data_IF_156801426683
#
_entry.id   IF_156801426683
#
_cell.length_a   1.000
_cell.length_b   1.000
_cell.length_c   1.000
_cell.angle_alpha   90.00
_cell.angle_beta   90.00
_cell.angle_gamma   90.00
#
_symmetry.space_group_name_H-M   'P 1'
#
loop_
_entity.id
_entity.type
_entity.pdbx_description
1 polymer ?
#
# COMPACT_ATOMS: atom_id res chain seq x y z
N UNK A 1 -6.84 -5.70 21.96
CA UNK A 1 -7.11 -5.54 20.83
C UNK A 1 -8.76 -4.61 20.89
N UNK A 2 -8.10 -3.77 19.46
CA UNK A 2 -8.91 -2.81 19.60
C UNK A 2 -10.26 -2.56 18.77
N UNK A 3 -10.97 -1.75 18.31
CA UNK A 3 -12.64 -1.73 18.00
C UNK A 3 -11.68 -1.53 16.36
N UNK A 4 -10.12 -0.58 15.88
CA UNK A 4 -10.14 -0.69 14.48
C UNK A 4 -9.85 -2.17 14.05
N UNK A 5 -9.09 -3.18 14.99
CA UNK A 5 -8.57 -3.96 14.07
C UNK A 5 -9.91 -5.24 13.79
N UNK A 6 -11.32 -5.05 14.65
CA UNK A 6 -12.47 -5.79 14.36
C UNK A 6 -13.45 -4.76 13.18
N UNK A 7 -13.08 -3.44 12.91
CA UNK A 7 -13.57 -3.15 11.92
C UNK A 7 -12.64 -3.99 10.61
N UNK A 8 -11.57 -3.65 10.70
CA UNK A 8 -11.18 -4.47 9.89
C UNK A 8 -11.43 -5.94 9.46
N UNK A 9 -11.61 -6.83 10.42
CA UNK A 9 -11.70 -7.92 10.04
C UNK A 9 -13.26 -8.14 9.32
N UNK A 10 -14.46 -7.30 9.62
CA UNK A 10 -15.53 -7.04 9.17
C UNK A 10 -16.15 -6.35 8.20
N UNK A 11 -16.25 -5.11 8.47
CA UNK A 11 -16.56 -4.02 8.09
C UNK A 11 -15.91 -3.73 6.85
N UNK A 12 -14.85 -2.96 6.95
CA UNK A 12 -13.99 -2.81 5.70
C UNK A 12 -13.61 -3.58 5.10
N UNK A 13 -13.73 -5.31 5.26
CA UNK A 13 -13.66 -5.97 4.23
C UNK A 13 -14.71 -6.04 3.29
N UNK A 14 -16.13 -6.40 4.02
CA UNK A 14 -17.36 -5.75 3.13
C UNK A 14 -17.38 -5.06 2.29
N UNK A 15 -17.08 -3.71 2.29
CA UNK A 15 -16.87 -2.58 1.78
C UNK A 15 -15.56 -2.65 0.48
N UNK A 16 -14.52 -3.22 0.79
CA UNK A 16 -12.90 -3.76 0.00
C UNK A 16 -13.87 -4.51 -0.93
N UNK A 17 -14.48 -5.68 -0.64
CA UNK A 17 -14.77 -6.49 -1.42
C UNK A 17 -16.28 -6.39 -2.57
N UNK A 18 -17.04 -5.25 -2.13
CA UNK A 18 -17.91 -4.78 -2.67
C UNK A 18 -17.67 -4.04 -3.82
N UNK A 19 -16.09 -2.89 -3.72
CA UNK A 19 -15.37 -2.17 -4.87
C UNK A 19 -15.11 -3.05 -5.60
N UNK A 20 -14.44 -3.95 -5.39
CA UNK A 20 -13.65 -5.19 -6.21
C UNK A 20 -14.82 -5.70 -7.04
N UNK A 21 -15.88 -5.89 -6.76
CA UNK A 21 -16.77 -6.92 -7.21
C UNK A 21 -17.10 -6.04 -8.63
N UNK A 22 -17.59 -4.55 -8.52
CA UNK A 22 -17.67 -3.70 -9.46
C UNK A 22 -16.90 -3.02 -10.30
N UNK A 23 -15.52 -3.32 -9.93
CA UNK A 23 -14.69 -3.35 -10.41
C UNK A 23 -14.06 -1.47 -10.28
N UNK A 24 -14.46 -1.30 -9.07
CA UNK A 24 -14.61 0.19 -8.31
C UNK A 24 -13.20 0.64 -8.21
N UNK A 25 -11.96 1.31 -8.63
CA UNK A 25 -10.57 1.71 -8.36
C UNK A 25 -10.61 2.80 -8.55
N UNK A 26 -9.43 3.46 -7.42
CA UNK A 26 -8.53 4.61 -7.51
C UNK A 26 -8.00 5.09 -8.97
N UNK A 27 -9.17 6.38 -9.29
CA UNK A 27 -8.39 7.11 -10.51
C UNK A 27 -6.99 7.92 -10.67
N UNK A 28 -6.53 8.26 -8.92
CA UNK A 28 -5.35 8.72 -8.85
C UNK A 28 -4.04 8.23 -8.48
N UNK A 29 -2.96 8.53 -9.38
CA UNK A 29 -1.98 7.91 -9.57
C UNK A 29 -1.66 7.61 -7.85
N UNK A 30 -1.20 6.37 -7.60
CA UNK A 30 -0.89 5.80 -6.17
C UNK A 30 1.08 5.34 -6.57
N UNK A 31 1.72 6.00 -5.42
CA UNK A 31 2.78 5.74 -5.07
C UNK A 31 3.09 4.75 -4.05
N UNK A 32 3.65 3.78 -4.23
CA UNK A 32 3.67 2.57 -3.19
C UNK A 32 5.28 2.38 -2.82
N UNK A 33 5.43 3.13 -1.15
CA UNK A 33 6.54 2.70 -0.64
C UNK A 33 6.56 1.73 0.14
N UNK A 34 7.39 1.02 0.19
CA UNK A 34 7.83 -0.20 1.67
C UNK A 34 9.14 -0.17 1.98
N UNK A 35 9.21 -0.28 3.30
CA UNK A 35 10.45 -1.14 3.45
C UNK A 35 11.06 -2.44 3.30
N UNK A 36 12.42 -2.56 3.00
CA UNK A 36 12.88 -3.65 1.92
C UNK A 36 13.32 -4.83 3.63
N UNK A 37 13.60 -4.22 4.47
CA UNK A 37 13.69 -4.74 5.43
C UNK A 37 12.17 -5.53 6.12
N UNK A 38 11.16 -4.62 5.81
CA UNK A 38 10.11 -5.04 6.27
C UNK A 38 9.92 -6.35 5.72
N UNK A 39 8.37 -6.97 6.00
CA UNK A 39 8.02 -8.30 5.33
C UNK A 39 6.83 -8.02 4.22
N UNK A 40 7.03 -6.93 3.51
CA UNK A 40 6.18 -6.86 2.52
C UNK A 40 6.91 -7.51 1.39
N UNK A 41 8.00 -7.43 0.57
CA UNK A 41 8.84 -7.95 -0.15
C UNK A 41 9.06 -9.64 0.25
N UNK A 42 9.20 -9.92 1.53
CA UNK A 42 8.87 -11.53 2.08
C UNK A 42 7.98 -12.12 1.73
N UNK A 43 6.54 -11.75 2.17
CA UNK A 43 5.64 -12.02 1.79
C UNK A 43 4.90 -11.84 0.56
N UNK A 44 5.41 -11.25 -0.56
CA UNK A 44 4.84 -10.87 -1.77
C UNK A 44 6.06 -10.96 -2.90
N UNK A 45 7.42 -10.89 -3.08
CA UNK A 45 7.75 -10.65 -3.57
C UNK A 45 7.65 -9.05 -4.62
N UNK A 46 7.06 -8.82 -5.53
CA UNK A 46 6.71 -7.61 -5.78
C UNK A 46 5.23 -7.09 -4.95
N UNK A 47 5.40 -5.68 -4.16
CA UNK A 47 4.27 -5.10 -3.70
C UNK A 47 3.22 -4.41 -4.50
N UNK A 48 4.29 -4.12 -5.60
CA UNK A 48 3.70 -3.32 -6.43
C UNK A 48 2.44 -4.11 -7.51
N UNK A 49 2.56 -5.75 -7.68
CA UNK A 49 1.38 -6.40 -7.75
C UNK A 49 0.07 -6.60 -7.38
N UNK A 50 0.00 -6.34 -6.01
CA UNK A 50 -1.28 -5.72 -5.18
C UNK A 50 -1.89 -4.93 -5.78
N UNK A 51 -0.81 -3.83 -6.00
CA UNK A 51 -1.67 -2.35 -5.98
C UNK A 51 -2.28 -2.49 -7.46
N UNK A 52 -1.38 -2.97 -8.46
CA UNK A 52 -1.67 -3.15 -9.89
C UNK A 52 -3.13 -3.63 -10.13
N UNK A 53 -3.73 -4.19 -9.18
CA UNK A 53 -5.36 -4.53 -9.48
C UNK A 53 -6.38 -3.78 -9.36
N UNK A 54 -6.21 -2.74 -8.18
CA UNK A 54 -6.96 -1.94 -8.00
C UNK A 54 -6.93 -0.13 -7.76
N UNK A 55 -5.35 0.05 -9.09
CA UNK A 55 -5.18 1.31 -9.33
C UNK A 55 -4.40 1.58 -10.97
N UNK A 56 -4.98 2.34 -11.59
CA UNK A 56 -4.83 2.85 -13.24
C UNK A 56 -3.31 2.92 -13.31
N UNK A 57 -2.14 3.72 -12.42
CA UNK A 57 -1.60 4.01 -12.67
C UNK A 57 -0.70 3.77 -11.49
N UNK A 58 0.46 3.31 -11.15
CA UNK A 58 1.08 2.56 -10.15
C UNK A 58 2.30 2.82 -10.30
N UNK A 59 3.02 3.10 -9.54
CA UNK A 59 4.15 3.66 -9.38
C UNK A 59 4.97 2.89 -7.51
N UNK A 60 6.10 2.73 -7.39
CA UNK A 60 6.79 2.03 -6.24
C UNK A 60 8.25 1.72 -6.26
N UNK A 61 8.72 1.85 -4.84
CA UNK A 61 9.93 1.92 -4.70
C UNK A 61 10.02 1.36 -3.19
N UNK A 62 11.01 -0.27 -3.28
CA UNK A 62 11.44 -1.15 -1.66
C UNK A 62 12.64 0.14 -1.58
N UNK A 63 12.91 0.55 -0.25
CA UNK A 63 13.81 2.07 0.87
C UNK A 63 14.33 0.73 1.43
N UNK A 64 15.56 1.36 1.81
CA UNK A 64 16.25 0.40 2.51
C UNK A 64 15.99 1.21 4.45
N UNK A 65 14.60 0.49 4.79
CA UNK A 65 14.39 0.45 5.97
C UNK A 65 13.47 -0.65 6.63
N UNK A 66 13.34 -0.82 7.18
CA UNK A 66 11.91 -1.53 8.39
C UNK A 66 10.85 -1.33 8.02
N UNK A 67 9.64 -1.92 8.97
CA UNK A 67 8.66 -1.56 8.43
C UNK A 67 8.14 0.13 9.10
N UNK A 68 8.89 0.71 9.58
CA UNK A 68 8.79 2.12 10.38
C UNK A 68 9.74 3.13 9.71
N UNK A 69 9.52 3.92 8.71
CA UNK A 69 10.54 4.94 7.91
C UNK A 69 10.70 5.88 9.01
N UNK A 70 12.03 6.12 9.24
CA UNK A 70 12.20 7.02 10.00
C UNK A 70 12.50 8.43 9.68
N UNK A 71 12.24 8.30 8.30
CA UNK A 71 12.97 9.45 7.05
C UNK A 71 12.47 9.59 5.65
N UNK A 72 11.11 9.57 5.93
CA UNK A 72 10.35 10.29 5.10
C UNK A 72 10.47 11.49 4.19
N UNK A 73 11.22 12.23 5.00
CA UNK A 73 11.85 13.88 4.39
C UNK A 73 12.61 13.79 3.55
N UNK A 74 13.50 12.91 3.34
CA UNK A 74 14.45 12.83 2.22
C UNK A 74 13.87 12.57 0.86
N UNK A 75 12.81 12.19 0.79
CA UNK A 75 12.51 11.47 -0.36
C UNK A 75 11.72 12.61 -1.48
N UNK A 76 11.06 13.43 -0.49
CA UNK A 76 10.56 14.75 -1.52
C UNK A 76 11.09 16.31 -1.52
N UNK A 77 12.26 16.02 -0.87
CA UNK A 77 13.42 16.74 -1.28
C UNK A 77 14.59 17.10 -2.76
N UNK A 78 14.54 16.17 -3.40
CA UNK A 78 14.82 15.47 -4.72
C UNK A 78 13.87 15.34 -5.39
N UNK A 79 13.56 16.97 -6.14
CA UNK A 79 12.69 16.99 -7.40
C UNK A 79 12.60 18.71 -7.48
N UNK A 80 13.05 19.33 -8.29
CA UNK A 80 13.10 21.11 -8.46
C UNK A 80 13.40 21.62 -7.35
#
# INVERSE_FOLDING_TARGET
>A
MGEDCRANATYDRVVDEADVRVGRWTRRPVLVLWGKEGDAEDLYGDPLVIWRNGADEVQGRGLEYGHYPKALLAFFSGGV
#
